data_IF_030689342397
#
_entry.id   IF_030689342397
#
_cell.length_a   1.000
_cell.length_b   1.000
_cell.length_c   1.000
_cell.angle_alpha   90.00
_cell.angle_beta   90.00
_cell.angle_gamma   90.00
#
_symmetry.space_group_name_H-M   'P 1'
#
loop_
_entity.id
_entity.type
_entity.pdbx_description
1 polymer ?
#
# COMPACT_ATOMS: atom_id res chain seq x y z
N UNK A 1 -3.49 0.61 16.78
CA UNK A 1 -2.42 2.13 15.68
C UNK A 1 -3.25 3.51 15.59
N UNK A 2 -4.44 3.52 15.91
CA UNK A 2 -5.24 4.75 15.70
C UNK A 2 -4.87 6.18 16.71
N UNK A 3 -4.27 6.06 17.70
CA UNK A 3 -3.01 6.72 18.86
C UNK A 3 -2.26 7.42 18.11
N UNK A 4 -1.80 6.66 17.44
CA UNK A 4 0.23 6.78 17.03
C UNK A 4 -0.22 8.12 15.99
N UNK A 5 0.97 8.33 16.15
CA UNK A 5 1.97 9.83 15.66
C UNK A 5 1.21 9.78 14.09
N UNK A 6 1.99 8.27 13.35
CA UNK A 6 2.18 7.87 12.25
C UNK A 6 0.63 7.95 11.25
N UNK A 7 -0.05 7.65 12.18
CA UNK A 7 -1.68 7.36 11.92
C UNK A 7 -2.21 8.74 11.33
N UNK A 8 -1.96 9.41 12.55
CA UNK A 8 -2.15 10.65 12.74
C UNK A 8 -2.13 11.75 11.76
N UNK A 9 -0.67 11.78 11.27
CA UNK A 9 -0.18 12.30 10.21
C UNK A 9 -0.62 12.19 9.08
N UNK A 10 -1.09 10.89 8.51
CA UNK A 10 -1.84 10.42 7.11
C UNK A 10 -3.52 10.70 7.75
N UNK A 11 -3.89 10.69 8.49
CA UNK A 11 -5.14 10.78 9.19
C UNK A 11 -5.53 12.55 8.57
N UNK A 12 -4.39 13.47 8.69
CA UNK A 12 -4.77 14.99 8.95
C UNK A 12 -4.70 15.13 7.23
N UNK A 13 -3.05 14.37 6.54
CA UNK A 13 -2.64 14.57 5.42
C UNK A 13 -3.94 13.87 4.62
N UNK A 14 -4.98 13.21 4.40
CA UNK A 14 -5.84 13.11 3.76
C UNK A 14 -6.93 14.00 4.17
N UNK A 15 -7.27 14.12 5.02
CA UNK A 15 -8.30 14.90 5.97
C UNK A 15 -9.59 14.35 5.26
N UNK A 16 -10.71 15.10 4.26
CA UNK A 16 -11.40 14.61 3.81
C UNK A 16 -11.69 13.68 2.87
N UNK A 17 -10.61 14.10 1.97
CA UNK A 17 -10.54 13.19 0.99
C UNK A 17 -11.22 11.81 0.56
N UNK A 18 -11.94 11.45 -0.51
CA UNK A 18 -12.38 10.32 -0.89
C UNK A 18 -11.52 9.80 -2.22
N UNK A 19 -11.78 8.58 -2.44
CA UNK A 19 -11.05 8.17 -3.56
C UNK A 19 -12.38 8.81 -4.57
N UNK A 20 -11.38 9.17 -6.00
CA UNK A 20 -12.33 10.00 -7.35
C UNK A 20 -13.91 9.16 -7.82
N UNK A 21 -13.58 7.94 -7.48
CA UNK A 21 -14.24 6.50 -8.17
C UNK A 21 -15.29 6.18 -6.69
N UNK A 22 -14.59 5.48 -6.26
CA UNK A 22 -15.83 4.96 -5.11
C UNK A 22 -16.56 5.93 -4.56
N UNK A 23 -15.95 7.12 -3.73
CA UNK A 23 -16.12 7.79 -2.81
C UNK A 23 -16.20 7.46 -1.55
N UNK A 24 -15.33 6.41 -1.68
CA UNK A 24 -14.54 5.96 0.18
C UNK A 24 -13.64 6.49 0.60
N UNK A 25 -13.72 6.90 1.71
CA UNK A 25 -12.55 7.92 2.48
C UNK A 25 -11.01 7.43 2.24
N UNK A 26 -10.18 8.13 1.64
CA UNK A 26 -8.77 7.53 1.33
C UNK A 26 -8.50 6.52 2.49
N UNK A 27 -8.73 7.17 3.33
CA UNK A 27 -8.33 7.05 5.06
C UNK A 27 -8.62 5.37 5.24
N UNK A 28 -9.56 4.98 4.37
CA UNK A 28 -10.12 3.62 4.80
C UNK A 28 -9.12 2.24 4.29
N UNK A 29 -8.10 2.87 3.23
CA UNK A 29 -6.97 1.94 2.51
C UNK A 29 -5.86 2.21 3.53
N UNK A 30 -5.92 2.69 4.12
CA UNK A 30 -4.64 3.01 5.68
C UNK A 30 -4.92 1.67 6.48
N UNK A 31 -6.44 1.44 6.38
CA UNK A 31 -7.23 0.78 7.90
C UNK A 31 -6.94 -0.64 7.26
N UNK A 32 -7.80 -0.80 5.89
CA UNK A 32 -7.44 -2.09 5.59
C UNK A 32 -6.21 -2.47 5.41
N UNK A 33 -5.15 -1.49 5.28
CA UNK A 33 -3.60 -2.13 4.97
C UNK A 33 -3.61 -2.73 6.43
N UNK A 34 -3.53 -2.06 7.82
CA UNK A 34 -3.04 -2.33 8.98
C UNK A 34 -3.74 -3.38 9.38
N UNK A 35 -5.11 -3.72 8.97
CA UNK A 35 -5.73 -5.18 9.24
C UNK A 35 -5.36 -6.25 8.42
N UNK A 36 -4.33 -5.98 6.84
CA UNK A 36 -3.34 -6.90 6.87
C UNK A 36 -1.92 -7.39 7.18
N UNK A 37 -1.37 -5.81 7.34
CA UNK A 37 -0.40 -6.11 8.07
C UNK A 37 -0.33 -6.93 10.01
N UNK A 38 -1.32 -6.78 10.39
CA UNK A 38 -1.98 -7.34 11.45
C UNK A 38 -2.19 -8.71 11.67
N UNK A 39 -3.07 -9.61 10.25
CA UNK A 39 -3.02 -10.67 9.77
C UNK A 39 -1.75 -11.48 9.48
N UNK A 40 -0.48 -10.76 8.97
CA UNK A 40 0.58 -11.46 8.93
C UNK A 40 1.59 -11.38 9.71
N UNK A 41 0.99 -10.80 10.89
CA UNK A 41 1.98 -10.39 12.26
C UNK A 41 3.26 -9.56 12.40
N UNK A 42 3.02 -8.84 10.99
CA UNK A 42 3.95 -7.36 10.52
C UNK A 42 4.08 -6.39 11.95
N UNK A 43 5.23 -6.39 11.94
CA UNK A 43 5.95 -5.12 12.80
C UNK A 43 5.05 -3.70 12.98
N UNK A 44 5.51 -3.10 14.40
CA UNK A 44 5.05 -1.90 14.61
C UNK A 44 5.69 -0.82 13.92
N UNK A 45 6.97 -0.81 13.23
CA UNK A 45 7.44 -0.14 12.57
C UNK A 45 7.24 0.05 10.76
N UNK A 46 6.95 -1.24 10.12
CA UNK A 46 6.33 -1.73 8.97
C UNK A 46 4.72 -0.91 9.10
N UNK A 47 3.71 -1.31 10.47
CA UNK A 47 2.56 -0.28 10.12
C UNK A 47 2.89 1.09 10.27
N UNK A 48 3.67 1.87 11.23
CA UNK A 48 3.81 3.38 10.85
C UNK A 48 4.27 3.53 9.55
N UNK A 49 5.11 2.98 9.17
CA UNK A 49 5.66 3.28 7.85
C UNK A 49 4.45 3.28 6.63
N UNK A 50 3.54 1.97 6.65
CA UNK A 50 2.69 1.85 6.04
C UNK A 50 1.68 3.52 6.23
N UNK A 51 1.41 3.77 7.40
CA UNK A 51 0.66 4.47 7.51
C UNK A 51 1.09 6.11 7.04
N UNK A 52 2.75 6.27 6.62
CA UNK A 52 3.18 7.29 6.42
C UNK A 52 3.20 7.33 4.44
N UNK A 53 2.96 5.93 3.86
CA UNK A 53 4.02 5.62 3.04
C UNK A 53 2.93 6.63 1.52
N UNK A 54 1.40 7.05 1.51
CA UNK A 54 1.37 7.90 0.74
C UNK A 54 1.52 8.83 0.48
N UNK A 55 2.23 9.53 1.70
CA UNK A 55 2.20 11.07 1.37
C UNK A 55 3.90 10.82 0.49
N UNK A 56 4.62 9.85 0.66
CA UNK A 56 6.21 9.84 -0.13
C UNK A 56 6.16 9.25 -1.40
N UNK A 57 4.85 8.68 -1.88
CA UNK A 57 4.88 7.87 -2.94
C UNK A 57 4.96 8.15 -4.39
N UNK A 58 4.49 9.18 -5.24
CA UNK A 58 4.83 9.78 -6.00
C UNK A 58 5.91 10.91 -5.81
N UNK A 59 6.59 11.46 -6.92
CA UNK A 59 7.27 12.85 -7.28
C UNK A 59 6.50 13.83 -6.33
N UNK A 60 5.60 13.88 -6.61
CA UNK A 60 4.45 15.39 -6.38
C UNK A 60 4.36 15.06 -4.60
N UNK A 61 4.35 14.15 -4.29
CA UNK A 61 3.69 13.53 -2.82
C UNK A 61 5.31 13.94 -1.84
N UNK A 62 6.11 12.86 -2.22
CA UNK A 62 7.66 13.53 -1.93
C UNK A 62 7.89 15.05 -1.72
N UNK A 63 8.19 15.73 -2.84
CA UNK A 63 8.16 17.11 -2.88
C UNK A 63 7.16 17.75 -2.08
N UNK A 64 5.72 17.82 -2.15
CA UNK A 64 5.05 18.39 -0.91
C UNK A 64 5.27 18.08 0.48
N UNK A 65 5.82 16.54 0.37
CA UNK A 65 6.21 16.32 1.90
C UNK A 65 7.51 16.81 2.33
N UNK A 66 8.78 17.41 1.63
CA UNK A 66 9.81 17.93 1.75
C UNK A 66 9.43 19.31 2.22
N UNK A 67 8.81 20.55 1.50
CA UNK A 67 7.59 21.36 2.20
C UNK A 67 7.76 21.49 4.05
N UNK A 68 8.69 22.67 4.45
CA UNK A 68 8.85 23.04 5.55
C UNK A 68 7.41 23.05 6.47
N UNK A 69 6.52 23.59 6.02
CA UNK A 69 5.06 23.36 6.78
C UNK A 69 4.45 22.52 6.04
N UNK A 70 4.82 21.13 5.78
CA UNK A 70 4.08 19.78 4.94
C UNK A 70 3.34 19.46 6.25
N UNK A 71 2.26 18.66 6.68
CA UNK A 71 1.78 17.91 7.57
C UNK A 71 2.74 16.78 7.98
N UNK A 72 3.70 16.50 6.79
CA UNK A 72 5.27 15.55 7.28
C UNK A 72 5.96 16.16 8.47
N UNK A 73 6.42 17.30 7.98
CA UNK A 73 6.80 18.13 8.97
C UNK A 73 6.53 18.66 9.94
N UNK A 74 5.13 18.52 10.28
CA UNK A 74 4.61 18.83 11.72
C UNK A 74 4.65 17.87 12.50
N UNK A 75 4.21 16.56 11.83
CA UNK A 75 4.52 15.77 13.23
C UNK A 75 5.55 14.80 13.09
N UNK A 76 6.95 15.60 12.77
CA UNK A 76 8.11 14.96 13.24
C UNK A 76 8.26 13.45 13.77
N UNK A 77 8.02 12.69 12.42
CA UNK A 77 7.91 11.05 11.94
C UNK A 77 9.05 10.76 12.22
N UNK A 78 9.12 9.57 13.18
CA UNK A 78 10.61 8.55 13.38
C UNK A 78 11.16 8.48 12.05
N UNK A 79 12.62 9.07 11.89
CA UNK A 79 13.45 8.72 10.78
C UNK A 79 13.76 7.75 10.46
N UNK A 80 13.52 6.48 11.45
CA UNK A 80 13.79 4.96 10.80
C UNK A 80 12.46 4.72 9.90
N UNK A 81 11.43 5.01 10.40
CA UNK A 81 10.46 4.44 10.04
C UNK A 81 9.54 5.80 8.26
N UNK A 82 10.34 6.50 8.52
CA UNK A 82 10.70 7.47 6.65
C UNK A 82 11.37 6.84 6.16
N UNK A 83 12.77 6.04 6.55
CA UNK A 83 13.63 5.14 5.93
C UNK A 83 12.74 4.47 5.18
N UNK A 84 12.35 3.06 6.32
CA UNK A 84 11.60 2.00 5.25
C UNK A 84 10.60 2.48 4.49
N UNK A 85 9.31 3.92 4.61
CA UNK A 85 8.57 4.01 4.19
C UNK A 85 9.38 4.51 2.36
N UNK A 86 10.72 5.24 2.49
CA UNK A 86 11.33 5.22 0.91
C UNK A 86 11.74 4.25 0.32
N UNK A 87 12.03 3.18 0.87
CA UNK A 87 12.67 1.95 0.20
C UNK A 87 11.45 1.29 0.03
N UNK A 88 10.03 1.32 0.89
CA UNK A 88 9.20 0.83 -0.41
C UNK A 88 8.64 1.75 -1.24
N UNK A 89 8.77 2.62 -0.70
CA UNK A 89 8.49 3.82 -2.48
C UNK A 89 9.41 3.27 -3.78
N UNK A 90 10.29 3.15 -3.63
CA UNK A 90 11.51 2.71 -4.53
C UNK A 90 11.07 1.40 -5.14
N UNK A 91 11.64 0.76 -4.15
CA UNK A 91 10.81 -0.88 -4.86
C UNK A 91 9.64 -0.89 -5.59
N UNK A 92 8.21 0.16 -4.68
CA UNK A 92 6.90 -0.65 -5.70
C UNK A 92 6.98 0.33 -6.66
N UNK A 93 7.92 1.33 -6.88
CA UNK A 93 7.88 2.21 -8.12
C UNK A 93 9.18 1.16 -8.94
N UNK A 94 10.17 0.71 -8.60
CA UNK A 94 11.10 -0.27 -9.76
C UNK A 94 10.23 -0.95 -10.40
N UNK A 95 8.82 -1.15 -10.21
CA UNK A 95 7.78 -2.44 -11.16
C UNK A 95 6.51 -1.54 -11.01
N UNK A 96 6.06 -1.16 -11.98
CA UNK A 96 4.72 -0.45 -11.91
C UNK A 96 3.67 -1.31 -13.00
N UNK A 97 2.69 -1.07 -13.49
CA UNK A 97 1.94 -2.37 -14.21
C UNK A 97 2.09 -1.72 -15.58
N UNK A 98 2.80 -0.55 -16.10
CA UNK A 98 3.33 -0.27 -17.30
C UNK A 98 4.68 -0.69 -17.75
N UNK A 99 5.41 -1.35 -16.74
CA UNK A 99 6.65 -1.91 -16.70
C UNK A 99 6.69 -3.28 -17.20
N UNK A 100 5.15 -4.20 -17.15
CA UNK A 100 4.63 -5.56 -17.74
C UNK A 100 5.27 -5.60 -18.43
N UNK A 101 5.86 -6.94 -18.84
CA UNK A 101 6.31 -7.88 -20.27
C UNK A 101 5.89 -8.95 -20.13
N UNK A 102 5.88 -9.82 -19.62
CA UNK A 102 5.59 -11.12 -19.15
C UNK A 102 4.80 -11.68 -17.70
N UNK A 103 4.77 -13.05 -17.80
CA UNK A 103 4.69 -13.68 -16.38
C UNK A 103 5.39 -13.77 -15.64
N UNK A 104 6.95 -13.97 -16.07
CA UNK A 104 7.70 -14.32 -15.26
C UNK A 104 8.68 -13.27 -15.13
N UNK A 105 8.42 -11.94 -15.19
CA UNK A 105 8.98 -10.66 -14.97
C UNK A 105 9.55 -10.64 -13.63
N UNK A 106 10.70 -10.09 -13.55
CA UNK A 106 11.82 -10.34 -12.07
C UNK A 106 11.50 -9.10 -11.30
N UNK A 107 11.13 -9.55 -10.42
CA UNK A 107 10.50 -7.88 -9.46
C UNK A 107 11.68 -7.97 -8.73
N UNK A 108 12.42 -7.37 -7.85
CA UNK A 108 13.19 -7.34 -7.27
C UNK A 108 12.59 -6.81 -6.22
N UNK A 109 13.00 -7.58 -4.22
CA UNK A 109 12.23 -7.12 -3.32
C UNK A 109 13.28 -6.12 -2.42
N UNK A 110 12.85 -5.69 -1.27
CA UNK A 110 13.56 -5.35 -0.50
C UNK A 110 14.06 -6.33 0.40
N UNK A 111 15.68 -6.40 0.99
CA UNK A 111 16.29 -6.79 1.74
C UNK A 111 15.37 -6.43 3.69
N UNK A 112 14.26 -5.94 3.60
CA UNK A 112 13.63 -5.27 4.87
C UNK A 112 12.48 -5.78 4.30
N UNK A 113 12.21 -6.99 5.47
CA UNK A 113 11.23 -8.05 5.56
C UNK A 113 9.83 -6.69 5.88
N UNK A 114 10.07 -5.76 6.37
CA UNK A 114 8.89 -4.48 7.20
C UNK A 114 8.39 -3.96 5.63
N UNK A 115 9.59 -3.76 4.40
CA UNK A 115 9.16 -3.42 3.23
C UNK A 115 8.03 -4.59 2.24
N UNK A 116 8.64 -5.61 2.11
CA UNK A 116 7.61 -6.78 1.80
C UNK A 116 6.52 -6.50 2.71
N UNK A 117 6.31 -6.93 3.51
CA UNK A 117 5.47 -6.99 4.81
C UNK A 117 4.46 -5.78 3.74
N UNK A 118 4.83 -4.36 4.06
CA UNK A 118 3.98 -3.34 2.87
C UNK A 118 3.42 -3.74 2.20
N UNK A 119 4.20 -4.29 0.69
CA UNK A 119 4.01 -4.78 -0.24
C UNK A 119 3.17 -5.60 -0.08
N UNK A 120 3.07 -6.73 0.74
CA UNK A 120 1.90 -7.24 0.62
C UNK A 120 0.52 -7.19 0.98
N UNK A 121 0.46 -5.75 1.90
CA UNK A 121 -0.67 -5.36 2.12
C UNK A 121 -1.20 -4.31 1.12
N UNK A 122 -0.41 -3.10 0.47
CA UNK A 122 -0.56 -2.79 -0.84
C UNK A 122 -1.23 -3.56 -1.99
N UNK A 123 -0.58 -4.43 -2.23
CA UNK A 123 -1.10 -5.76 -3.25
C UNK A 123 -2.52 -6.39 -3.63
N UNK A 124 -2.47 -6.88 -2.35
CA UNK A 124 -3.48 -7.49 -1.38
C UNK A 124 -4.48 -6.28 -2.06
N UNK A 125 -4.61 -5.36 -1.16
CA UNK A 125 -5.73 -4.42 -1.05
C UNK A 125 -5.90 -3.72 -2.76
N UNK A 126 -5.10 -3.56 -3.07
CA UNK A 126 -5.26 -3.15 -4.62
C UNK A 126 -5.87 -4.07 -5.85
N UNK A 127 -5.53 -5.58 -5.41
CA UNK A 127 -6.12 -6.34 -6.53
C UNK A 127 -7.37 -7.09 -5.78
N UNK A 128 -7.68 -6.88 -4.48
CA UNK A 128 -9.23 -6.56 -3.80
C UNK A 128 -10.16 -5.40 -5.23
N UNK A 129 -9.85 -4.15 -4.58
CA UNK A 129 -10.11 -3.07 -5.37
C UNK A 129 -10.16 -3.36 -7.02
N UNK A 130 -9.05 -3.63 -7.58
CA UNK A 130 -9.50 -3.65 -9.24
C UNK A 130 -10.23 -5.17 -9.27
N UNK A 131 -10.26 -6.20 -8.58
CA UNK A 131 -11.26 -7.29 -9.01
C UNK A 131 -12.83 -6.86 -8.74
N UNK A 132 -13.28 -5.72 -7.62
CA UNK A 132 -14.26 -5.20 -7.81
C UNK A 132 -14.73 -4.36 -8.52
N UNK A 133 -14.05 -3.27 -9.09
CA UNK A 133 -14.27 -2.09 -9.71
C UNK A 133 -13.45 -2.22 -11.25
N UNK A 134 -12.91 -3.36 -11.69
CA UNK A 134 -11.96 -3.35 -13.26
C UNK A 134 -11.70 -4.30 -13.96
N UNK A 135 -12.50 -5.70 -12.91
CA UNK A 135 -11.85 -6.52 -13.96
C UNK A 135 -13.34 -6.26 -14.91
N UNK A 136 -12.90 -7.35 -16.40
CA UNK A 136 -13.95 -6.77 -16.75
C UNK A 136 -13.98 -5.65 -18.00
N UNK A 137 -13.91 -4.56 -17.02
CA UNK A 137 -14.42 -3.17 -17.45
C UNK A 137 -13.02 -2.18 -17.90
N UNK A 138 -12.03 -2.40 -17.62
CA UNK A 138 -10.79 -1.68 -18.28
C UNK A 138 -9.87 -2.21 -19.09
N UNK A 139 -9.38 -1.59 -19.81
CA UNK A 139 -8.89 -2.11 -21.25
C UNK A 139 -7.48 -2.79 -21.16
N UNK A 140 -6.50 -2.57 -19.99
CA UNK A 140 -6.10 -3.08 -19.73
C UNK A 140 -6.55 -4.02 -18.43
N UNK A 141 -7.43 -4.30 -18.25
CA UNK A 141 -7.86 -5.55 -17.18
C UNK A 141 -7.02 -6.69 -17.70
N UNK A 142 -6.60 -7.50 -18.28
CA UNK A 142 -5.66 -8.99 -18.34
C UNK A 142 -3.94 -8.49 -18.06
N UNK A 143 -3.85 -6.99 -18.37
CA UNK A 143 -2.34 -6.41 -17.62
C UNK A 143 -2.38 -6.45 -16.55
N UNK A 144 -3.45 -5.97 -15.74
CA UNK A 144 -3.66 -5.05 -14.44
C UNK A 144 -3.20 -7.01 -13.74
N UNK A 145 -4.59 -8.08 -14.00
CA UNK A 145 -4.83 -9.16 -13.52
C UNK A 145 -3.10 -9.54 -13.68
N UNK A 146 -2.33 -9.79 -14.67
CA UNK A 146 -1.07 -10.53 -14.28
C UNK A 146 -0.67 -9.61 -14.04
N UNK A 147 -0.24 -8.35 -13.50
CA UNK A 147 0.72 -7.42 -13.14
C UNK A 147 0.27 -7.93 -11.64
N UNK A 148 -0.69 -7.58 -10.71
CA UNK A 148 -1.21 -8.85 -9.86
C UNK A 148 -0.86 -10.01 -9.23
N UNK A 149 -0.88 -10.80 -10.33
CA UNK A 149 -0.30 -12.45 -9.82
C UNK A 149 1.67 -12.49 -9.90
N UNK A 150 1.97 -11.32 -10.85
CA UNK A 150 3.83 -11.44 -10.30
C UNK A 150 3.61 -11.06 -9.00
N UNK A 151 3.37 -9.62 -8.93
CA UNK A 151 3.70 -9.53 -7.44
C UNK A 151 3.35 -10.00 -6.38
N UNK A 152 2.09 -10.86 -6.45
CA UNK A 152 1.81 -11.98 -5.26
C UNK A 152 2.54 -12.99 -5.28
N UNK A 153 3.24 -13.85 -6.60
CA UNK A 153 4.23 -14.95 -6.79
C UNK A 153 5.56 -14.38 -6.15
N UNK A 154 6.00 -13.08 -6.47
CA UNK A 154 6.74 -12.91 -6.07
C UNK A 154 7.35 -12.78 -4.29
N UNK A 155 6.04 -12.12 -3.51
CA UNK A 155 5.72 -11.85 -2.03
C UNK A 155 5.54 -13.00 -1.58
N UNK A 156 5.23 -14.74 -2.54
CA UNK A 156 4.83 -15.83 -1.73
C UNK A 156 3.92 -15.76 -1.31
N UNK A 157 2.80 -14.87 -1.69
CA UNK A 157 1.16 -15.33 -1.56
C UNK A 157 0.73 -15.90 -2.05
N UNK A 158 0.18 -17.13 -2.00
CA UNK A 158 -0.94 -18.11 -2.82
C UNK A 158 -2.36 -17.24 -3.15
N UNK A 159 -3.12 -17.92 -3.95
CA UNK A 159 -4.31 -17.33 -3.89
C UNK A 159 -5.40 -18.01 -3.37
N UNK A 160 -5.02 -19.00 -2.41
CA UNK A 160 -6.00 -19.14 -1.34
C UNK A 160 -5.39 -18.18 -0.29
N UNK A 161 -4.06 -17.85 0.04
CA UNK A 161 -3.79 -17.01 1.19
C UNK A 161 -4.50 -15.22 0.40
N UNK A 162 -4.29 -15.07 -0.79
CA UNK A 162 -4.79 -13.98 -0.82
C UNK A 162 -6.19 -13.81 -0.51
N UNK A 163 -7.18 -15.14 -0.81
CA UNK A 163 -8.55 -14.87 -0.59
C UNK A 163 -8.92 -14.91 1.01
N UNK A 164 -7.96 -15.60 1.78
CA UNK A 164 -8.05 -15.62 3.18
C UNK A 164 -8.01 -13.96 3.80
N UNK A 165 -6.89 -13.47 3.12
CA UNK A 165 -6.84 -11.75 3.66
C UNK A 165 -7.56 -11.11 3.00
N UNK A 166 -8.20 -11.18 2.23
CA UNK A 166 -9.56 -10.54 1.56
C UNK A 166 -10.89 -10.74 2.43
N UNK A 167 -11.36 -12.16 2.89
CA UNK A 167 -12.49 -12.46 3.35
C UNK A 167 -11.94 -11.70 4.84
N UNK A 168 -10.90 -11.77 5.44
CA UNK A 168 -10.93 -11.21 6.75
C UNK A 168 -11.14 -9.94 6.85
N UNK A 169 -10.38 -9.13 5.89
CA UNK A 169 -10.74 -7.61 5.60
C UNK A 169 -12.30 -7.28 5.81
N UNK A 170 -12.75 -8.11 4.98
CA UNK A 170 -14.74 -7.97 4.64
C UNK A 170 -15.34 -7.95 6.06
N UNK A 171 -14.30 -9.21 6.88
CA UNK A 171 -15.41 -9.82 8.14
C UNK A 171 -15.62 -8.40 9.12
N UNK A 172 -14.75 -7.78 9.34
CA UNK A 172 -14.12 -6.98 10.13
C UNK A 172 -14.71 -5.66 9.60
N UNK A 173 -15.20 -5.26 8.22
CA UNK A 173 -15.86 -3.90 7.94
C UNK A 173 -17.52 -3.84 8.10
N UNK A 174 -17.97 -5.40 8.18
CA UNK A 174 -19.22 -5.96 8.20
C UNK A 174 -19.55 -5.79 9.64
#
# INVERSE_FOLDING_TARGET
>A
MRNNKHYLAISEFYGTQCAKRSQVPLIAHINEGLQILDAISSSTRAKEAFCIHPMLQDDTALSESLEHNSVFNKWALNPSTVLVAMEYRHVANAYLSHHFQSADDHIDLSVSKEVNDMLIADKVQNRKDFEIHHLDSHQNSAILAQYFRNWLKRLGITETQYRELVQQIDTLNA
#
